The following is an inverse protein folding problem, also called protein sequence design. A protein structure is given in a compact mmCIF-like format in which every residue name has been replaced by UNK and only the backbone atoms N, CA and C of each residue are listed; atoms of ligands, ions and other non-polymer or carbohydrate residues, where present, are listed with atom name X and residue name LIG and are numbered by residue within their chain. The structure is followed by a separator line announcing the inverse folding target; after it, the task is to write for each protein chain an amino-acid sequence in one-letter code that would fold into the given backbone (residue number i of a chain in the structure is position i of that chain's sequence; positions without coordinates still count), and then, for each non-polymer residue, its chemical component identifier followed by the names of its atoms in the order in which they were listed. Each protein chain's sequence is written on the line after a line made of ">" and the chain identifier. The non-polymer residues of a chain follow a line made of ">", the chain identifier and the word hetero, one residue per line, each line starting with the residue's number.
data_IF_664544092821
#
_entry.id   IF_664544092821
#
_cell.length_a   1.000
_cell.length_b   1.000
_cell.length_c   1.000
_cell.angle_alpha   90.00
_cell.angle_beta   90.00
_cell.angle_gamma   90.00
#
_symmetry.space_group_name_H-M   'P 1'
#
loop_
_entity.id
_entity.type
_entity.pdbx_description
1 polymer ?
#
# COMPACT_ATOMS: atom_id res chain seq x y z
N UNK A 1 0.69 -0.55 -6.01
CA UNK A 1 -0.34 -0.53 -6.36
C UNK A 1 -0.80 -2.10 -5.85
N UNK A 2 -2.64 -2.24 -6.36
CA UNK A 2 -2.81 -3.32 -6.39
C UNK A 2 -4.01 -3.72 -7.22
N UNK A 3 -3.88 -4.82 -7.60
CA UNK A 3 -4.40 -5.19 -8.36
C UNK A 3 -5.32 -5.86 -8.29
N UNK A 4 -6.71 -6.07 -9.02
CA UNK A 4 -7.61 -7.58 -8.72
C UNK A 4 -7.70 -7.77 -10.56
N UNK A 5 -7.85 -9.05 -10.85
CA UNK A 5 -8.28 -9.46 -12.45
C UNK A 5 -9.98 -9.51 -12.53
N UNK A 6 -10.38 -8.74 -13.56
CA UNK A 6 -11.83 -9.01 -13.47
C UNK A 6 -11.99 -9.20 -15.09
N UNK A 7 -13.11 -9.43 -15.61
CA UNK A 7 -13.47 -9.81 -16.94
C UNK A 7 -13.84 -9.09 -17.83
N UNK A 8 -14.56 -7.88 -17.20
CA UNK A 8 -14.61 -6.81 -17.74
C UNK A 8 -13.97 -6.09 -16.83
N UNK A 9 -13.52 -4.25 -17.93
CA UNK A 9 -12.95 -2.98 -17.43
C UNK A 9 -14.13 -2.81 -16.46
N UNK A 10 -13.32 -1.76 -14.92
CA UNK A 10 -13.96 -1.81 -13.44
C UNK A 10 -14.31 -0.06 -13.71
N UNK A 11 -15.44 0.35 -14.07
CA UNK A 11 -15.56 1.91 -14.34
C UNK A 11 -15.74 2.65 -13.35
N UNK A 12 -14.37 3.16 -13.06
CA UNK A 12 -14.49 3.99 -11.57
C UNK A 12 -13.56 4.56 -11.52
N UNK A 13 -13.51 6.60 -11.19
CA UNK A 13 -12.71 7.46 -11.36
C UNK A 13 -11.36 7.51 -10.49
N UNK A 14 -11.59 6.79 -9.61
CA UNK A 14 -10.26 6.29 -8.81
C UNK A 14 -9.47 4.87 -9.20
N UNK A 15 -10.24 3.90 -10.16
CA UNK A 15 -9.76 2.96 -11.04
C UNK A 15 -8.98 2.90 -12.09
N UNK A 16 -7.90 2.55 -12.25
CA UNK A 16 -7.57 2.59 -13.88
C UNK A 16 -7.33 0.70 -14.30
N UNK A 17 -7.35 0.74 -15.33
CA UNK A 17 -7.51 -0.84 -16.08
C UNK A 17 -6.70 -0.65 -17.10
N UNK A 18 -5.72 -1.98 -17.16
CA UNK A 18 -4.66 -2.58 -18.35
C UNK A 18 -5.38 -3.84 -18.83
N UNK A 19 -5.42 -4.04 -19.74
CA UNK A 19 -5.60 -5.13 -20.75
C UNK A 19 -4.52 -6.33 -20.01
N UNK A 20 -5.02 -7.32 -20.36
CA UNK A 20 -3.97 -8.96 -19.84
C UNK A 20 -4.24 -9.74 -20.86
N UNK A 21 -2.91 -10.52 -20.85
CA UNK A 21 -2.87 -11.06 -22.43
C UNK A 21 -3.63 -12.11 -22.37
N UNK A 22 -4.90 -12.95 -21.48
CA UNK A 22 -5.35 -13.82 -21.33
C UNK A 22 -7.20 -13.12 -21.94
N UNK A 23 -6.81 -11.73 -22.07
CA UNK A 23 -8.66 -11.27 -22.81
C UNK A 23 -8.98 -10.49 -21.58
N UNK A 24 -8.43 -10.71 -19.93
CA UNK A 24 -9.45 -10.36 -19.02
C UNK A 24 -8.81 -8.48 -18.66
N UNK A 25 -8.85 -7.88 -17.74
CA UNK A 25 -8.43 -6.73 -17.29
C UNK A 25 -7.90 -6.75 -16.25
N UNK A 26 -6.97 -6.25 -15.82
CA UNK A 26 -6.33 -5.80 -14.35
C UNK A 26 -6.46 -4.60 -13.79
N UNK A 27 -7.65 -4.09 -13.14
CA UNK A 27 -8.18 -3.37 -12.46
C UNK A 27 -7.36 -2.84 -10.91
N UNK A 28 -6.35 -1.77 -11.08
CA UNK A 28 -5.50 -1.39 -10.54
C UNK A 28 -5.84 0.22 -9.42
N UNK A 29 -5.48 -0.11 -8.40
CA UNK A 29 -5.06 1.29 -7.64
C UNK A 29 -4.12 1.40 -7.32
N UNK A 30 -3.59 2.68 -6.59
CA UNK A 30 -2.15 3.07 -6.75
C UNK A 30 -1.72 3.91 -5.45
N UNK A 31 -0.91 4.11 -4.86
CA UNK A 31 -0.74 4.88 -3.98
C UNK A 31 1.19 5.24 -3.83
N UNK A 32 1.20 6.30 -4.53
CA UNK A 32 2.33 6.84 -4.83
C UNK A 32 3.55 6.54 -3.67
N UNK A 33 3.37 7.41 -3.05
CA UNK A 33 4.10 7.08 -1.95
C UNK A 33 4.00 6.01 -0.91
N UNK A 34 4.38 4.51 -1.37
CA UNK A 34 4.10 3.43 -0.70
C UNK A 34 5.28 2.74 -0.10
N UNK A 35 6.51 2.46 -0.53
CA UNK A 35 7.31 2.21 0.35
C UNK A 35 8.48 3.22 0.17
N UNK A 36 8.19 4.43 -0.48
CA UNK A 36 8.55 5.52 -0.66
C UNK A 36 8.18 6.56 1.00
N UNK A 37 7.26 5.96 1.30
CA UNK A 37 7.27 6.72 2.63
C UNK A 37 7.63 6.71 3.66
N UNK A 38 8.04 4.52 3.91
CA UNK A 38 9.59 4.79 4.21
C UNK A 38 10.96 4.87 4.66
N UNK A 39 11.24 5.26 2.90
CA UNK A 39 12.73 6.07 2.41
C UNK A 39 12.75 7.37 3.01
N UNK A 40 11.38 8.28 2.94
CA UNK A 40 11.27 9.62 3.69
C UNK A 40 11.03 9.75 5.05
N UNK A 41 10.96 9.19 5.76
CA UNK A 41 10.76 8.74 6.94
C UNK A 41 12.11 8.65 7.57
N UNK A 42 13.03 7.81 6.77
CA UNK A 42 14.36 7.03 7.22
C UNK A 42 15.29 8.73 6.83
N UNK A 43 14.82 8.78 6.04
CA UNK A 43 15.64 10.38 5.19
C UNK A 43 15.67 11.07 6.51
N UNK A 44 14.31 11.60 6.54
CA UNK A 44 14.08 13.20 6.95
C UNK A 44 14.26 12.65 8.74
N UNK A 45 14.01 11.81 9.45
CA UNK A 45 14.31 11.69 11.20
C UNK A 45 15.67 11.35 11.08
N UNK A 46 16.60 10.66 10.15
CA UNK A 46 17.91 9.89 10.43
C UNK A 46 18.97 10.42 9.78
N UNK A 47 18.96 11.16 8.49
CA UNK A 47 19.27 11.30 7.43
C UNK A 47 19.92 10.45 6.42
N UNK A 48 19.07 8.88 6.92
CA UNK A 48 19.70 8.23 6.13
C UNK A 48 20.75 7.09 6.82
N UNK A 49 20.76 7.57 7.98
CA UNK A 49 22.48 6.90 8.80
C UNK A 49 21.82 5.66 9.18
N UNK A 50 20.67 5.10 9.60
CA UNK A 50 20.11 3.85 9.39
C UNK A 50 19.19 3.06 8.86
N UNK A 51 19.67 1.90 8.87
CA UNK A 51 18.90 0.99 7.73
C UNK A 51 17.63 0.47 7.81
N UNK A 52 16.84 -0.27 6.87
CA UNK A 52 15.21 -0.16 6.77
C UNK A 52 15.21 -1.91 8.02
N UNK A 53 16.17 -2.31 8.52
CA UNK A 53 16.24 -3.09 9.40
C UNK A 53 15.86 -2.74 10.56
N UNK A 54 16.88 -1.59 11.39
CA UNK A 54 16.89 -0.50 12.32
C UNK A 54 15.37 0.19 12.27
N UNK A 55 15.16 0.43 11.49
CA UNK A 55 13.82 1.19 11.45
C UNK A 55 12.42 0.37 11.47
N UNK A 56 12.51 -1.00 10.93
CA UNK A 56 11.56 -1.91 11.23
C UNK A 56 11.45 -2.34 12.85
N UNK A 57 12.86 -2.39 13.74
CA UNK A 57 12.78 -2.87 14.82
C UNK A 57 12.70 -1.50 15.52
N UNK A 58 12.88 -0.25 14.99
CA UNK A 58 12.12 0.55 15.93
C UNK A 58 10.66 0.66 16.17
N UNK A 59 10.28 0.67 14.86
CA UNK A 59 8.78 0.54 14.81
C UNK A 59 8.47 -0.48 16.05
N UNK A 60 8.42 -1.54 15.60
CA UNK A 60 8.28 -2.92 16.18
C UNK A 60 7.79 -2.90 17.74
N UNK A 61 8.45 -1.64 18.13
CA UNK A 61 8.35 -1.29 20.08
C UNK A 61 7.70 -0.72 20.18
N UNK A 62 6.85 -0.10 19.42
CA UNK A 62 5.71 1.08 19.38
C UNK A 62 4.46 0.07 19.16
N UNK A 63 3.29 0.24 20.22
CA UNK A 63 2.13 -0.42 20.06
C UNK A 63 1.21 -0.46 18.97
N UNK A 64 0.46 -1.44 18.87
CA UNK A 64 -0.61 -1.06 17.10
C UNK A 64 -1.42 0.17 17.36
N UNK A 65 -1.52 1.06 16.08
CA UNK A 65 -2.51 1.65 16.41
C UNK A 65 -1.11 3.66 16.81
N UNK A 66 -0.12 3.20 16.93
CA UNK A 66 1.02 4.14 17.48
C UNK A 66 0.99 5.16 18.29
N UNK A 67 0.09 4.71 19.51
CA UNK A 67 -0.23 5.65 20.83
C UNK A 67 -1.69 6.40 20.08
N UNK A 68 -2.05 6.37 19.65
CA UNK A 68 -3.08 7.13 18.44
C UNK A 68 -2.71 8.46 17.22
N UNK A 69 -1.66 7.92 17.04
CA UNK A 69 -0.44 8.84 16.11
C UNK A 69 -0.72 8.32 14.40
N UNK A 70 -1.58 9.16 13.97
CA UNK A 70 -2.14 8.52 12.61
C UNK A 70 -0.92 9.41 11.92
N UNK A 71 -0.75 8.63 10.19
CA UNK A 71 -0.01 9.19 9.40
C UNK A 71 -0.66 9.27 8.23
N UNK A 72 -1.04 10.08 7.45
CA UNK A 72 -1.13 10.16 5.98
C UNK A 72 -0.42 9.97 4.78
N UNK A 73 -0.24 9.15 4.31
CA UNK A 73 1.09 9.26 3.40
C UNK A 73 1.61 9.88 2.15
N UNK A 74 0.49 10.64 1.81
CA UNK A 74 0.53 11.21 0.64
C UNK A 74 1.63 12.38 0.23
N UNK A 75 2.99 12.09 0.46
CA UNK A 75 3.89 12.90 0.52
C UNK A 75 4.34 13.61 -1.14
N UNK A 76 3.98 12.79 -1.53
CA UNK A 76 4.07 13.80 -3.26
C UNK A 76 2.42 13.77 -4.30
N UNK A 77 1.74 13.51 -3.40
CA UNK A 77 0.65 14.26 -3.96
C UNK A 77 -0.23 12.33 -4.46
N UNK A 78 -1.27 12.49 -5.42
CA UNK A 78 -1.88 11.42 -5.61
C UNK A 78 -2.02 11.60 -7.13
N UNK A 79 -2.41 10.50 -8.12
CA UNK A 79 -2.37 10.34 -9.44
C UNK A 79 -4.06 10.25 -9.88
N UNK A 80 -4.87 9.82 -8.70
CA UNK A 80 -5.94 9.84 -9.41
C UNK A 80 -7.19 10.30 -8.18
N UNK A 81 -8.22 10.26 -8.40
CA UNK A 81 -9.15 11.07 -7.64
C UNK A 81 -8.92 13.00 -7.94
N UNK A 82 -10.48 13.73 -6.87
CA UNK A 82 -10.45 14.77 -7.26
C UNK A 82 -9.27 15.49 -6.96
N UNK A 83 -8.53 15.65 -5.91
CA UNK A 83 -7.51 16.20 -5.49
C UNK A 83 -6.47 15.37 -5.36
N UNK A 84 -5.31 15.82 -6.73
CA UNK A 84 -4.17 15.20 -6.66
C UNK A 84 -3.29 15.95 -6.09
N UNK A 85 -3.43 17.30 -5.48
CA UNK A 85 -2.33 18.13 -4.49
C UNK A 85 -2.30 17.27 -2.87
N UNK A 86 -2.79 16.05 -2.51
CA UNK A 86 -3.02 15.53 -1.33
C UNK A 86 -1.37 15.98 -0.93
N UNK A 87 -1.37 16.06 0.63
CA UNK A 87 -0.23 16.14 1.41
C UNK A 87 0.32 14.76 2.70
N UNK A 88 1.32 14.37 2.55
CA UNK A 88 1.17 14.35 4.12
C UNK A 88 1.21 14.56 5.26
N UNK A 89 0.44 14.20 6.53
CA UNK A 89 0.48 14.75 7.67
C UNK A 89 0.96 13.75 9.12
N UNK A 90 1.13 14.00 9.81
CA UNK A 90 0.98 13.35 11.39
C UNK A 90 -0.48 13.74 12.03
N UNK A 91 -1.44 13.55 12.47
CA UNK A 91 -2.31 13.89 13.33
C UNK A 91 -2.48 12.80 14.44
N UNK A 92 -2.39 13.40 15.82
CA UNK A 92 -2.65 13.24 17.09
C UNK A 92 -1.34 13.30 17.46
N UNK A 93 -0.13 13.95 16.86
CA UNK A 93 1.18 13.85 17.59
C UNK A 93 1.49 14.61 19.53
N UNK A 94 2.06 14.34 20.04
CA UNK A 94 2.19 14.46 21.66
C UNK A 94 3.10 14.47 22.06
N UNK A 95 3.40 14.79 23.22
CA UNK A 95 4.70 15.02 23.76
C UNK A 95 5.29 13.51 24.02
N UNK A 96 4.45 12.33 24.63
CA UNK A 96 4.95 11.27 24.40
C UNK A 96 5.36 10.05 23.43
N UNK A 97 4.78 10.90 22.30
CA UNK A 97 5.26 9.99 21.16
C UNK A 97 7.00 10.12 20.40
N UNK A 98 7.31 9.46 20.65
CA UNK A 98 8.98 9.32 20.11
C UNK A 98 8.56 8.63 18.72
N UNK A 99 10.12 8.64 18.04
CA UNK A 99 10.60 8.07 16.68
C UNK A 99 10.07 6.27 16.37
N UNK A 100 9.44 5.53 17.42
CA UNK A 100 9.05 4.24 17.28
C UNK A 100 7.69 4.28 16.62
N UNK A 101 6.93 5.25 17.79
CA UNK A 101 5.44 5.82 17.21
C UNK A 101 5.34 6.42 15.53
N UNK A 102 7.01 7.17 15.52
CA UNK A 102 6.29 8.18 14.54
C UNK A 102 7.08 7.06 12.93
N UNK A 103 7.52 6.03 12.75
CA UNK A 103 7.91 5.00 12.16
C UNK A 103 6.51 4.36 11.92
N UNK A 104 6.59 3.50 13.17
CA UNK A 104 4.91 2.80 13.08
C UNK A 104 3.91 3.29 12.18
N UNK A 105 3.51 4.47 12.74
CA UNK A 105 2.71 5.27 11.95
C UNK A 105 2.74 5.38 10.55
N UNK A 106 3.96 5.85 10.15
CA UNK A 106 4.42 5.77 8.79
C UNK A 106 3.68 4.27 8.19
N UNK A 107 4.21 3.17 8.77
CA UNK A 107 3.93 2.10 8.19
C UNK A 107 2.62 2.11 8.27
N UNK A 108 1.78 2.12 9.36
CA UNK A 108 0.23 1.86 9.24
C UNK A 108 -0.32 2.95 8.37
N UNK A 109 0.08 4.04 8.23
CA UNK A 109 -0.27 4.90 7.69
C UNK A 109 -0.60 4.05 5.72
N UNK A 110 0.26 3.81 5.25
CA UNK A 110 0.65 3.02 4.20
C UNK A 110 -0.46 2.11 3.85
N UNK A 111 -0.62 1.22 4.93
CA UNK A 111 -1.52 0.24 5.26
C UNK A 111 -3.25 0.75 5.28
N UNK A 112 -3.09 1.56 5.83
CA UNK A 112 -4.56 2.59 6.04
C UNK A 112 -5.22 3.07 4.84
N UNK A 113 -4.06 3.67 4.03
CA UNK A 113 -3.89 4.25 2.57
C UNK A 113 -4.47 3.58 1.60
N UNK A 114 -3.53 2.02 1.78
CA UNK A 114 -4.06 1.10 0.61
C UNK A 114 -5.33 0.37 0.97
N UNK A 115 -5.59 -0.04 2.46
CA UNK A 115 -6.92 -0.64 2.44
C UNK A 115 -8.28 0.23 2.08
N UNK A 116 -7.85 1.62 2.28
CA UNK A 116 -9.24 2.90 1.54
C UNK A 116 -9.20 2.43 0.22
N UNK A 117 -7.93 2.47 -0.65
CA UNK A 117 -7.84 2.07 -2.15
C UNK A 117 -8.78 0.69 -2.27
N UNK A 118 -8.58 0.05 -1.71
CA UNK A 118 -8.73 -2.20 -1.72
C UNK A 118 -10.09 -1.41 -1.43
N UNK A 119 -10.71 -0.77 -0.76
CA UNK A 119 -12.05 -0.63 -0.26
C UNK A 119 -12.91 -0.33 -1.37
N UNK A 120 -12.19 0.65 -2.02
CA UNK A 120 -12.98 1.89 -3.43
C UNK A 120 -12.84 0.34 -4.61
N UNK A 121 -11.99 -0.11 -4.69
CA UNK A 121 -12.16 -1.66 -5.64
C UNK A 121 -13.07 -2.47 -5.27
N UNK A 122 -13.13 -3.21 -4.15
CA UNK A 122 -13.89 -3.95 -3.80
C UNK A 122 -15.78 -3.52 -3.66
N UNK A 123 -15.89 -2.09 -3.86
CA UNK A 123 -17.24 -1.63 -3.91
C UNK A 123 -17.65 -1.77 -5.69
N UNK A 124 -16.52 -1.19 -6.34
CA UNK A 124 -16.47 -1.12 -7.61
C UNK A 124 -16.72 -2.51 -8.21
N UNK A 125 -16.09 -3.32 -7.82
CA UNK A 125 -15.98 -4.70 -8.48
C UNK A 125 -17.26 -5.75 -7.94
N UNK A 126 -17.62 -5.25 -6.90
CA UNK A 126 -18.83 -6.26 -5.77
C UNK A 126 -18.07 -7.40 -5.28
N UNK A 127 -16.75 -7.12 -5.43
CA UNK A 127 -15.72 -9.04 -5.28
C UNK A 127 -14.43 -8.47 -4.22
N UNK A 128 -15.13 -9.21 -2.67
CA UNK A 128 -14.04 -9.51 -1.76
C UNK A 128 -12.54 -10.44 -2.30
N UNK A 129 -11.48 -9.81 -2.40
CA UNK A 129 -10.80 -11.20 -2.06
C UNK A 129 -10.57 -11.74 -0.99
N UNK A 130 -9.94 -13.06 -1.22
CA UNK A 130 -9.82 -13.59 -0.06
C UNK A 130 -8.53 -13.76 0.59
N UNK A 131 -7.53 -13.40 -0.07
CA UNK A 131 -6.45 -13.46 0.48
C UNK A 131 -5.47 -12.32 -0.77
N UNK A 132 -4.39 -11.45 -0.46
CA UNK A 132 -3.48 -10.80 -1.67
C UNK A 132 -2.41 -11.03 -1.37
N UNK A 133 -1.62 -10.65 -2.54
CA UNK A 133 -0.08 -11.71 -3.19
C UNK A 133 0.41 -10.25 -2.84
N UNK A 134 1.48 -10.79 -2.16
CA UNK A 134 2.69 -9.76 -2.10
C UNK A 134 3.84 -9.74 -3.23
N UNK A 135 4.61 -8.67 -3.71
CA UNK A 135 5.26 -8.34 -4.74
C UNK A 135 6.62 -7.45 -4.40
N UNK A 136 7.21 -7.35 -4.94
CA UNK A 136 8.78 -6.72 -5.09
C UNK A 136 9.29 -6.29 -3.60
N UNK A 137 9.60 -4.96 -3.73
CA UNK A 137 10.54 -4.94 -2.15
C UNK A 137 9.35 -5.01 -0.94
N UNK A 138 8.36 -4.64 -0.85
CA UNK A 138 7.58 -4.41 -0.34
C UNK A 138 7.27 -6.17 0.29
N UNK A 139 7.62 -7.07 -0.24
CA UNK A 139 7.72 -9.00 0.19
C UNK A 139 8.55 -8.99 1.09
N UNK A 140 9.83 -8.36 1.70
CA UNK A 140 10.58 -8.96 2.36
C UNK A 140 11.14 -8.38 3.78
N UNK A 141 9.24 -7.70 3.97
CA UNK A 141 9.28 -7.04 5.54
C UNK A 141 8.72 -7.75 6.18
N UNK A 142 8.49 -8.82 7.23
CA UNK A 142 7.65 -9.66 7.98
C UNK A 142 7.20 -8.49 8.54
N UNK A 143 7.24 -7.48 9.33
CA UNK A 143 6.45 -6.78 10.37
C UNK A 143 5.65 -5.83 9.64
N UNK A 144 5.79 -5.18 8.86
CA UNK A 144 4.96 -4.64 7.80
C UNK A 144 3.91 -4.99 7.19
N UNK A 145 4.26 -6.59 6.58
CA UNK A 145 2.99 -7.13 6.25
C UNK A 145 2.19 -7.90 7.37
N UNK A 146 2.43 -7.90 8.45
CA UNK A 146 1.99 -8.15 9.19
C UNK A 146 0.84 -6.84 9.91
N UNK A 147 1.38 -5.62 9.52
CA UNK A 147 0.53 -4.70 9.81
C UNK A 147 -0.16 -5.00 9.18
N UNK A 148 -0.11 -4.72 7.35
CA UNK A 148 -0.85 -5.10 6.28
C UNK A 148 -1.76 -5.90 6.63
N UNK A 149 -1.62 -7.20 6.50
CA UNK A 149 -2.33 -8.24 6.77
C UNK A 149 -3.58 -8.05 8.05
N UNK A 150 -3.36 -7.68 8.75
CA UNK A 150 -3.70 -6.98 10.02
C UNK A 150 -4.79 -6.11 9.61
N UNK A 151 -4.63 -5.08 9.04
CA UNK A 151 -5.38 -3.58 8.49
C UNK A 151 -5.98 -4.22 7.35
N UNK A 152 -6.25 -4.91 6.78
CA UNK A 152 -6.69 -4.90 5.82
C UNK A 152 -7.92 -6.67 6.01
N UNK A 153 -7.70 -7.05 7.17
CA UNK A 153 -8.38 -8.24 7.40
C UNK A 153 -8.16 -9.02 6.51
N UNK A 154 -6.76 -9.54 5.96
CA UNK A 154 -6.98 -10.35 5.29
C UNK A 154 -5.20 -11.07 5.05
N UNK A 155 -5.17 -12.66 4.73
CA UNK A 155 -4.07 -12.92 4.68
C UNK A 155 -3.07 -12.40 3.49
N UNK A 156 -1.92 -12.53 3.60
CA UNK A 156 -1.15 -12.21 2.57
C UNK A 156 -0.21 -13.41 1.97
N UNK A 157 -0.34 -14.01 1.02
CA UNK A 157 0.64 -14.41 0.27
C UNK A 157 2.12 -13.82 -0.32
N UNK A 158 3.28 -14.72 0.25
CA UNK A 158 4.32 -14.48 -0.16
C UNK A 158 5.25 -15.26 -1.15
N UNK A 159 4.97 -14.80 -2.45
CA UNK A 159 5.72 -15.73 -3.40
C UNK A 159 7.33 -15.87 -3.12
N UNK A 160 7.64 -16.89 -4.05
CA UNK A 160 8.97 -17.61 -3.76
C UNK A 160 10.42 -16.76 -4.76
N UNK A 161 9.33 -15.91 -5.58
CA UNK A 161 10.29 -14.78 -5.94
C UNK A 161 9.21 -13.41 -5.81
N UNK A 162 10.36 -12.62 -5.63
CA UNK A 162 9.17 -11.53 -5.44
C UNK A 162 8.86 -10.19 -6.23
N UNK A 163 9.70 -10.78 -7.58
CA UNK A 163 9.80 -9.93 -8.48
C UNK A 163 8.71 -10.62 -9.35
N UNK A 164 7.74 -10.61 -9.34
CA UNK A 164 6.47 -11.40 -9.77
C UNK A 164 6.54 -11.02 -11.19
N UNK A 165 6.74 -9.95 -11.57
CA UNK A 165 6.61 -9.21 -13.17
C UNK A 165 7.76 -10.07 -13.98
N UNK A 166 8.85 -10.55 -13.20
CA UNK A 166 9.69 -11.50 -14.05
C UNK A 166 9.52 -12.36 -14.51
N UNK A 167 8.79 -13.34 -13.13
CA UNK A 167 8.08 -14.22 -13.57
C UNK A 167 6.79 -14.55 -14.42
N UNK A 168 5.94 -13.34 -14.42
CA UNK A 168 4.96 -13.10 -15.78
C UNK A 168 5.24 -12.76 -17.12
N UNK A 169 6.65 -12.15 -17.18
CA UNK A 169 7.61 -12.54 -18.30
C UNK A 169 7.99 -13.48 -18.69
N UNK A 170 8.40 -14.60 -18.11
CA UNK A 170 8.72 -16.06 -18.51
C UNK A 170 7.87 -17.16 -18.45
N UNK A 171 6.77 -16.32 -18.10
CA UNK A 171 5.51 -17.35 -18.44
C UNK A 171 5.01 -17.00 -19.49
N UNK A 172 4.79 -15.54 -20.05
CA UNK A 172 4.59 -15.63 -21.60
C UNK A 172 5.53 -15.59 -22.68
N UNK A 173 6.78 -15.83 -22.48
CA UNK A 173 8.32 -16.31 -23.50
C UNK A 173 7.90 -18.03 -23.32
N UNK A 174 7.32 -18.44 -22.12
CA UNK A 174 7.09 -19.88 -22.07
C UNK A 174 6.01 -20.75 -22.75
N UNK A 175 4.82 -19.46 -22.58
CA UNK A 175 3.64 -19.83 -24.28
C UNK A 175 4.14 -19.52 -25.11
N UNK A 176 4.74 -18.29 -25.73
CA UNK A 176 5.25 -17.88 -26.60
C UNK A 176 6.10 -18.99 -27.89
N UNK A 177 7.14 -19.47 -26.84
CA UNK A 177 7.56 -20.60 -27.16
C UNK A 177 7.23 -22.21 -27.40
N UNK A 178 6.09 -22.38 -27.18
CA UNK A 178 5.30 -23.58 -27.17
C UNK A 178 5.81 -24.46 -26.50
N UNK A 179 6.01 -24.38 -24.86
CA UNK A 179 6.36 -24.92 -23.99
C UNK A 179 5.27 -25.52 -23.34
N UNK A 180 4.26 -24.57 -23.14
CA UNK A 180 3.34 -24.59 -22.11
C UNK A 180 2.39 -23.90 -23.19
N UNK A 181 0.45 -24.91 -22.74
CA UNK A 181 -0.37 -24.10 -24.08
C UNK A 181 -1.52 -23.00 -23.73
N UNK A 182 -0.89 -22.29 -22.60
CA UNK A 182 -1.96 -21.50 -22.45
C UNK A 182 -0.57 -20.90 -21.00
N UNK A 183 -1.36 -19.26 -20.51
CA UNK A 183 -0.72 -18.41 -19.64
C UNK A 183 -0.81 -19.70 -18.03
N UNK A 184 -2.16 -20.15 -17.97
CA UNK A 184 -2.76 -20.14 -16.69
C UNK A 184 -1.54 -22.04 -16.43
N UNK A 185 -1.17 -22.86 -17.38
CA UNK A 185 -0.30 -23.87 -17.33
C UNK A 185 0.57 -23.49 -17.23
N UNK A 186 1.55 -22.15 -18.08
CA UNK A 186 2.71 -21.46 -17.29
C UNK A 186 2.86 -20.83 -16.24
N UNK A 187 1.78 -20.40 -15.59
CA UNK A 187 1.41 -19.63 -14.06
C UNK A 187 1.67 -21.27 -13.53
N UNK A 188 0.75 -22.20 -13.43
CA UNK A 188 0.81 -23.17 -12.54
C UNK A 188 2.33 -24.14 -12.89
N UNK A 189 2.92 -23.90 -12.91
CA UNK A 189 4.66 -24.05 -13.50
C UNK A 189 5.47 -23.36 -12.97
N UNK A 190 5.08 -21.60 -12.89
CA UNK A 190 6.49 -20.99 -12.61
C UNK A 190 6.04 -20.56 -11.54
N UNK A 191 4.43 -19.94 -10.82
CA UNK A 191 4.59 -19.11 -9.80
C UNK A 191 4.41 -20.34 -8.48
N UNK A 192 5.33 -19.87 -7.47
CA UNK A 192 5.25 -20.60 -6.03
C UNK A 192 4.68 -19.79 -4.84
N UNK A 193 4.59 -19.94 -3.78
CA UNK A 193 4.63 -19.09 -2.93
C UNK A 193 4.95 -20.01 -1.40
N UNK A 194 5.91 -18.88 -0.51
CA UNK A 194 6.55 -19.95 0.35
C UNK A 194 6.07 -19.99 1.36
N UNK A 195 5.00 -18.96 1.86
CA UNK A 195 4.69 -18.58 2.97
C UNK A 195 2.94 -18.05 3.04
N UNK A 196 2.16 -17.77 4.12
CA UNK A 196 1.33 -16.76 4.19
C UNK A 196 1.41 -16.24 5.72
N UNK A 197 1.25 -14.74 5.32
CA UNK A 197 1.27 -13.94 6.80
C UNK A 197 -0.22 -13.99 7.08
N UNK A 198 -0.77 -13.96 8.46
CA UNK A 198 -2.12 -14.23 8.78
C UNK A 198 -2.24 -12.67 9.36
N UNK A 199 -3.39 -12.03 9.33
CA UNK A 199 -3.74 -11.09 10.03
C UNK A 199 -3.67 -11.43 11.73
N UNK A 200 -2.80 -10.82 12.34
CA UNK A 200 -3.39 -10.67 14.28
C UNK A 200 -4.57 -9.83 14.07
N UNK A 201 -5.41 -11.18 14.71
CA UNK A 201 -6.87 -10.65 15.36
C UNK A 201 -7.05 -9.39 15.98
N UNK A 202 -6.33 -9.30 17.51
CA UNK A 202 -6.07 -8.20 17.75
C UNK A 202 -5.73 -6.77 17.60
N UNK A 203 -4.66 -6.92 16.32
CA UNK A 203 -4.57 -5.68 15.38
C UNK A 203 -4.99 -5.47 14.49
N UNK A 204 -6.10 -6.17 14.13
CA UNK A 204 -7.08 -6.20 12.78
C UNK A 204 -8.49 -5.35 13.45
N UNK A 205 -9.16 -6.08 15.08
CA UNK A 205 -9.82 -5.40 15.33
C UNK A 205 -9.51 -3.85 15.95
N UNK A 206 -8.58 -3.66 16.27
CA UNK A 206 -7.66 -2.35 16.64
C UNK A 206 -7.76 -1.75 15.35
N UNK A 207 -7.14 -1.83 14.06
CA UNK A 207 -7.45 -1.11 13.18
C UNK A 207 -8.51 -1.21 12.81
N UNK A 208 -9.50 -1.94 12.66
CA UNK A 208 -10.92 -1.58 12.00
C UNK A 208 -11.76 -0.53 12.72
N UNK A 209 -11.07 -0.27 13.96
CA UNK A 209 -11.47 0.87 14.41
C UNK A 209 -11.10 2.58 14.23
N UNK A 210 -9.62 2.38 13.91
CA UNK A 210 -8.66 3.44 13.28
C UNK A 210 -9.38 4.04 11.81
N UNK A 211 -10.07 2.29 11.13
CA UNK A 211 -10.08 3.09 9.57
C UNK A 211 -10.80 4.64 9.05
N UNK A 212 -11.84 4.50 9.74
CA UNK A 212 -13.02 5.09 9.75
C UNK A 212 -12.57 6.73 10.15
N UNK A 213 -11.76 7.19 10.84
CA UNK A 213 -10.87 8.01 11.34
C UNK A 213 -10.07 8.92 10.39
N UNK A 214 -9.33 7.64 9.96
CA UNK A 214 -8.17 8.04 8.82
C UNK A 214 -9.06 8.51 7.20
N UNK A 215 -10.20 8.04 7.03
CA UNK A 215 -10.73 8.44 5.98
C UNK A 215 -11.65 9.58 6.78
N UNK A 216 -12.43 9.75 7.05
CA UNK A 216 -12.43 10.86 7.58
C UNK A 216 -11.40 12.53 7.77
N UNK A 217 -10.23 12.33 8.14
CA UNK A 217 -8.80 12.69 8.02
C UNK A 217 -8.52 13.00 6.74
N UNK A 218 -8.35 12.12 5.76
CA UNK A 218 -8.62 11.66 4.09
C UNK A 218 -9.58 13.32 3.81
N UNK A 219 -10.72 12.84 3.87
CA UNK A 219 -11.77 13.18 3.36
C UNK A 219 -11.37 14.87 3.65
N UNK A 220 -11.71 15.56 4.96
CA UNK A 220 -11.16 16.57 5.56
C UNK A 220 -10.04 17.50 5.21
N UNK A 221 -8.72 17.01 5.25
CA UNK A 221 -7.62 17.92 4.66
C UNK A 221 -7.85 18.06 2.89
N UNK A 222 -8.62 17.61 1.97
CA UNK A 222 -8.91 17.95 0.91
C UNK A 222 -9.25 19.42 0.82
N UNK A 223 -10.08 19.58 1.39
CA UNK A 223 -10.40 21.41 1.20
C UNK A 223 -9.48 22.20 1.46
N UNK A 224 -8.06 21.62 2.04
CA UNK A 224 -6.93 22.66 2.57
C UNK A 224 -5.69 22.37 1.52
N UNK A 225 -5.68 21.35 0.39
CA UNK A 225 -4.66 21.75 -0.13
C UNK A 225 -4.30 22.74 -1.14
N UNK A 226 -5.33 23.30 -1.32
CA UNK A 226 -5.45 24.50 -3.00
C UNK A 226 -4.99 25.94 -1.66
N UNK A 227 -5.50 25.94 -0.40
CA UNK A 227 -5.22 27.07 0.12
C UNK A 227 -3.15 26.74 0.48
N UNK A 228 -3.13 25.72 0.64
CA UNK A 228 -1.37 25.02 0.95
C UNK A 228 -1.04 25.31 -0.18
N UNK A 229 -1.31 25.01 -1.61
CA UNK A 229 -0.12 24.89 -2.54
C UNK A 229 -0.16 26.77 -2.85
N UNK A 230 -1.14 27.97 -2.64
CA UNK A 230 -1.32 28.80 -2.72
C UNK A 230 -0.89 29.47 -1.65
N UNK A 231 -0.35 29.54 -0.49
CA UNK A 231 0.61 30.03 0.27
C UNK A 231 2.33 29.27 -0.55
N UNK A 232 2.83 28.27 -0.69
CA UNK A 232 3.91 28.13 -1.54
C UNK A 232 4.45 28.79 -2.61
N UNK A 233 3.30 29.06 -3.25
CA UNK A 233 3.70 29.93 -4.74
C UNK A 233 3.56 31.39 -4.09
N UNK A 234 3.30 31.76 -3.02
CA UNK A 234 3.72 33.48 -2.73
C UNK A 234 4.83 33.55 -2.43
N UNK A 235 6.42 32.43 -2.28
CA UNK A 235 7.36 32.93 -1.77
C UNK A 235 7.92 32.94 -2.81
N UNK A 236 9.17 33.88 -2.88
CA UNK A 236 10.02 34.36 -3.87
C UNK A 236 10.97 33.20 -3.86
N UNK A 237 11.54 32.64 -4.99
CA UNK A 237 12.55 31.40 -4.71
C UNK A 237 14.24 32.17 -4.13
N UNK A 238 14.20 31.33 -3.54
CA UNK A 238 15.55 31.66 -2.61
C UNK A 238 16.58 31.04 -3.33
#
# INVERSE_FOLDING_TARGET
>A
IVTLVAEKPVLDPEISNVGTPEGNWGAFVLLEAGGDAARWARRAFHDNDLSYGDILDMAETAAPGSDALLFLPYLVGERLGAHRNSRAQFFGLAAGHGLPQMHRAVLEGVGFAVNRHLQVMERATGTRPDMLIASGGGAKADFWLKIKASIYNRPILIPEEAECGLVGCAALCTVALGREPDLESAAARLVRHTREVRPDPVWAEHYARIQPLFDTLYTQSQAHYDTLDALTASQPEA
#
